data_IF_956555958223
#
_entry.id   IF_956555958223
#
_cell.length_a   1.000
_cell.length_b   1.000
_cell.length_c   1.000
_cell.angle_alpha   90.00
_cell.angle_beta   90.00
_cell.angle_gamma   90.00
#
_symmetry.space_group_name_H-M   'P 1'
#
loop_
_entity.id
_entity.type
_entity.pdbx_description
1 polymer ?
#
# COMPACT_ATOMS: atom_id res chain seq x y z
N UNK A 1 -6.89 -1.54 -3.93
CA UNK A 1 -6.48 -1.93 -4.67
C UNK A 1 -4.80 -1.95 -5.08
N UNK A 2 -5.00 -0.66 -5.89
CA UNK A 2 -3.68 -0.32 -6.50
C UNK A 2 -2.02 -0.52 -5.31
N UNK A 3 -2.42 -0.50 -4.38
CA UNK A 3 -1.40 0.09 -3.33
C UNK A 3 -1.04 -1.31 -3.05
N UNK A 4 -2.19 -2.20 -2.91
CA UNK A 4 -1.70 -3.62 -2.46
C UNK A 4 -0.97 -4.58 -4.27
N UNK A 5 -1.44 -4.19 -5.32
CA UNK A 5 -0.46 -5.00 -6.63
C UNK A 5 0.88 -4.21 -6.48
N UNK A 6 1.20 -2.92 -6.30
CA UNK A 6 2.04 -2.33 -5.98
C UNK A 6 3.50 -2.99 -5.06
N UNK A 7 2.53 -3.14 -3.44
CA UNK A 7 3.27 -4.22 -2.34
C UNK A 7 4.00 -5.40 -3.05
N UNK A 8 2.35 -6.18 -3.59
CA UNK A 8 3.19 -7.53 -3.97
C UNK A 8 3.61 -7.75 -5.27
N UNK A 9 4.05 -6.69 -5.87
CA UNK A 9 5.25 -6.63 -7.09
C UNK A 9 6.55 -6.26 -6.57
N UNK A 10 6.71 -5.86 -5.25
CA UNK A 10 7.64 -5.03 -4.96
C UNK A 10 7.99 -3.61 -5.79
N UNK A 11 7.31 -2.41 -5.95
CA UNK A 11 7.92 -2.04 -6.64
C UNK A 11 7.75 -0.87 -5.93
N UNK A 12 9.13 0.10 -6.10
CA UNK A 12 8.74 1.86 -5.41
C UNK A 12 8.05 2.53 -6.31
N UNK A 13 7.27 3.36 -5.52
CA UNK A 13 6.43 4.11 -6.16
C UNK A 13 6.33 5.82 -5.81
N UNK A 14 6.20 6.48 -7.02
CA UNK A 14 5.57 8.08 -6.15
C UNK A 14 3.92 8.03 -6.56
N UNK A 15 3.51 8.17 -5.48
CA UNK A 15 1.72 8.13 -5.49
C UNK A 15 1.13 9.60 -5.23
N UNK A 16 0.12 9.99 -6.24
CA UNK A 16 -0.15 11.02 -6.62
C UNK A 16 -1.53 11.20 -5.90
N UNK A 17 -2.36 11.13 -4.88
CA UNK A 17 -3.51 11.09 -4.14
C UNK A 17 -4.49 11.89 -4.51
N UNK A 18 -5.28 12.24 -5.43
CA UNK A 18 -6.72 12.78 -5.53
C UNK A 18 -6.90 13.21 -4.53
N UNK A 19 -7.24 14.41 -4.33
CA UNK A 19 -8.10 15.48 -3.06
C UNK A 19 -9.58 15.19 -3.59
N UNK A 20 -10.08 14.82 -4.74
CA UNK A 20 -11.34 14.56 -5.17
C UNK A 20 -12.45 13.31 -4.85
N UNK A 21 -11.67 12.29 -4.33
CA UNK A 21 -12.21 10.87 -3.63
C UNK A 21 -12.42 11.45 -2.04
N UNK A 22 -13.73 11.34 -1.99
CA UNK A 22 -14.69 11.12 -0.80
C UNK A 22 -13.97 10.51 0.51
N UNK A 23 -13.87 11.27 1.73
CA UNK A 23 -13.25 11.01 3.03
C UNK A 23 -11.80 11.03 2.85
N UNK A 24 -10.60 11.24 2.36
CA UNK A 24 -9.58 11.03 2.13
C UNK A 24 -8.72 10.06 1.93
N UNK A 25 -9.61 8.70 1.35
CA UNK A 25 -9.16 7.56 1.47
C UNK A 25 -7.90 6.87 0.53
N UNK A 26 -7.74 8.35 -0.10
CA UNK A 26 -6.07 7.80 -1.24
C UNK A 26 -5.05 8.71 -0.51
N UNK A 27 -5.11 9.57 0.58
CA UNK A 27 -4.52 10.27 1.15
C UNK A 27 -3.91 9.28 2.05
N UNK A 28 -4.91 8.59 2.86
CA UNK A 28 -4.68 7.65 3.78
C UNK A 28 -3.62 6.54 3.16
N UNK A 29 -4.25 5.93 2.11
CA UNK A 29 -3.30 4.57 1.43
C UNK A 29 -2.23 5.10 0.92
N UNK A 30 -1.59 6.55 0.35
CA UNK A 30 -0.87 6.98 0.46
C UNK A 30 0.25 7.01 1.73
N UNK A 31 -0.41 7.37 2.14
CA UNK A 31 0.47 8.06 3.52
C UNK A 31 0.59 6.41 4.40
N UNK A 32 -0.02 5.70 4.43
CA UNK A 32 0.08 3.94 4.33
C UNK A 32 1.30 3.43 3.84
N UNK A 33 1.33 3.50 2.48
CA UNK A 33 2.49 3.18 1.71
C UNK A 33 4.06 3.99 1.58
N UNK A 34 3.83 5.33 1.99
CA UNK A 34 5.04 5.88 2.62
C UNK A 34 5.39 5.33 4.11
N UNK A 35 4.97 5.05 4.79
CA UNK A 35 4.79 5.15 6.02
C UNK A 35 5.55 2.50 5.98
N UNK A 36 4.81 1.89 5.45
CA UNK A 36 5.12 0.46 5.22
C UNK A 36 6.60 0.56 3.93
N UNK A 37 6.37 0.62 2.73
CA UNK A 37 7.30 0.91 1.45
C UNK A 37 8.10 1.79 1.26
N UNK A 38 8.02 3.09 1.98
CA UNK A 38 9.20 4.49 1.87
C UNK A 38 8.19 5.10 0.73
N UNK A 39 6.99 4.86 -0.10
CA UNK A 39 6.44 5.41 -0.88
C UNK A 39 6.23 6.98 -1.04
N UNK A 40 6.64 7.52 -1.92
CA UNK A 40 6.87 8.94 -2.22
C UNK A 40 5.75 9.55 -2.43
N UNK A 41 5.66 10.42 -1.80
CA UNK A 41 3.82 11.30 -1.92
C UNK A 41 3.91 12.58 -2.43
N UNK A 42 3.04 12.86 -3.45
CA UNK A 42 3.31 14.38 -4.02
C UNK A 42 1.79 14.73 -3.98
N UNK A 43 1.50 15.77 -3.49
CA UNK A 43 0.01 16.55 -3.21
C UNK A 43 0.01 16.94 -4.27
N UNK A 44 -1.53 16.97 -4.46
CA UNK A 44 -2.64 17.69 -5.88
C UNK A 44 -1.89 19.06 -5.91
N UNK A 45 -1.59 19.93 -4.96
CA UNK A 45 -0.84 21.37 -4.33
C UNK A 45 0.81 21.32 -4.81
N UNK A 46 1.59 19.97 -4.66
CA UNK A 46 2.64 20.36 -4.79
C UNK A 46 3.16 20.10 -6.15
N UNK A 47 2.34 19.23 -6.56
CA UNK A 47 2.02 18.55 -8.28
C UNK A 47 2.34 19.68 -9.15
N UNK A 48 3.92 20.02 -9.75
CA UNK A 48 4.03 20.35 -10.86
C UNK A 48 5.34 19.63 -11.66
N UNK A 49 5.75 20.10 -12.67
CA UNK A 49 6.55 19.16 -13.85
C UNK A 49 7.87 19.37 -13.15
N UNK A 50 8.27 20.41 -12.35
CA UNK A 50 9.93 20.21 -12.00
C UNK A 50 9.39 19.39 -9.99
N UNK A 51 8.72 19.19 -9.39
CA UNK A 51 8.41 18.65 -8.38
C UNK A 51 8.22 16.78 -8.86
N UNK A 52 7.99 16.82 -10.03
CA UNK A 52 7.44 14.88 -10.38
C UNK A 52 8.85 14.90 -10.96
N UNK A 53 9.12 15.47 -12.06
CA UNK A 53 10.33 15.17 -12.65
C UNK A 53 11.75 14.85 -11.64
N UNK A 54 11.40 15.67 -10.59
CA UNK A 54 13.12 15.55 -9.38
C UNK A 54 12.78 14.33 -8.62
N UNK A 55 11.34 14.09 -8.47
CA UNK A 55 11.01 13.00 -8.12
C UNK A 55 11.03 11.77 -8.16
N UNK A 56 11.42 11.95 -9.67
CA UNK A 56 12.05 10.50 -10.80
C UNK A 56 13.16 10.34 -10.59
N UNK A 57 13.82 11.23 -10.70
CA UNK A 57 15.23 11.46 -10.70
C UNK A 57 15.76 10.89 -9.50
N UNK A 58 15.39 12.15 -8.38
CA UNK A 58 15.79 11.48 -7.20
C UNK A 58 15.74 9.42 -7.23
N UNK A 59 14.75 9.08 -7.56
CA UNK A 59 14.52 7.48 -7.13
C UNK A 59 15.15 7.06 -8.09
N UNK A 60 15.10 6.95 -9.74
CA UNK A 60 15.94 6.45 -10.98
C UNK A 60 17.43 6.26 -9.84
N UNK A 61 18.37 7.61 -9.89
CA UNK A 61 19.78 8.06 -9.38
C UNK A 61 20.08 7.08 -8.21
N UNK A 62 19.25 6.46 -7.43
CA UNK A 62 19.40 5.79 -6.06
C UNK A 62 19.47 4.25 -6.22
N UNK A 63 19.81 3.78 -6.74
CA UNK A 63 19.35 2.44 -7.08
C UNK A 63 19.59 1.50 -5.62
N UNK A 64 19.95 1.94 -4.73
CA UNK A 64 20.48 0.93 -3.03
C UNK A 64 18.52 1.66 -2.59
N UNK A 65 18.27 2.67 -2.23
CA UNK A 65 17.25 3.07 -1.84
C UNK A 65 15.62 2.51 -3.13
N UNK A 66 15.76 2.22 -3.85
CA UNK A 66 15.60 1.50 -5.12
C UNK A 66 15.28 0.05 -4.34
N UNK A 67 15.96 -0.68 -4.49
CA UNK A 67 16.17 -1.71 -3.78
C UNK A 67 15.78 -1.91 -2.50
N UNK A 68 15.70 -1.10 -1.33
CA UNK A 68 15.41 -1.14 -0.23
C UNK A 68 14.11 -0.81 0.28
N UNK A 69 13.37 -0.19 -1.07
CA UNK A 69 12.16 -0.01 -1.24
C UNK A 69 11.17 -1.02 -1.61
N UNK A 70 11.73 -1.86 -3.00
CA UNK A 70 11.42 -3.26 -3.52
C UNK A 70 11.03 -4.33 -1.70
N UNK A 71 12.32 -4.22 -1.44
CA UNK A 71 12.38 -5.11 -0.22
C UNK A 71 11.34 -5.10 0.66
N UNK A 72 11.26 -3.60 1.66
CA UNK A 72 9.84 -2.99 2.06
C UNK A 72 8.63 -3.49 1.56
N UNK A 73 8.43 -3.05 0.47
CA UNK A 73 7.42 -3.35 -0.47
C UNK A 73 6.61 -5.08 -0.22
N UNK A 74 7.88 -5.93 -0.78
CA UNK A 74 7.49 -7.07 -0.70
C UNK A 74 7.21 -7.62 0.93
N UNK A 75 8.19 -7.35 1.50
CA UNK A 75 7.81 -7.47 2.92
C UNK A 75 6.53 -6.92 3.62
N UNK A 76 5.84 -6.02 3.38
CA UNK A 76 4.45 -5.41 3.62
C UNK A 76 3.27 -6.39 2.80
N UNK A 77 3.57 -6.82 1.91
CA UNK A 77 2.61 -7.53 0.95
C UNK A 77 1.89 -8.59 1.54
N UNK A 78 0.23 -8.40 0.99
CA UNK A 78 -0.44 -9.67 1.92
C UNK A 78 -1.06 -10.70 0.77
N UNK A 79 0.24 -11.18 0.34
CA UNK A 79 -0.23 -12.33 -0.76
C UNK A 79 -1.83 -13.21 -0.81
N UNK A 80 -2.03 -13.87 0.81
CA UNK A 80 -2.56 -14.50 1.12
C UNK A 80 -3.88 -13.64 1.81
N UNK A 81 -4.11 -12.58 1.41
CA UNK A 81 -5.18 -11.83 2.38
C UNK A 81 -6.35 -12.48 2.13
N UNK A 82 -7.15 -12.44 0.85
CA UNK A 82 -8.18 -13.55 0.75
C UNK A 82 -8.76 -14.75 1.94
N UNK A 83 -7.24 -15.25 1.58
CA UNK A 83 -7.41 -17.16 2.15
C UNK A 83 -7.41 -16.85 3.66
N UNK A 84 -6.54 -15.65 4.09
CA UNK A 84 -6.51 -15.41 5.99
C UNK A 84 -8.21 -15.11 6.04
N UNK A 85 -8.83 -14.41 5.45
CA UNK A 85 -10.14 -13.66 5.49
C UNK A 85 -10.95 -14.62 5.21
N UNK A 86 -11.19 -15.72 4.58
CA UNK A 86 -12.32 -16.99 4.73
C UNK A 86 -11.88 -17.49 5.85
N UNK A 87 -10.62 -18.13 6.36
CA UNK A 87 -10.05 -18.94 7.42
C UNK A 87 -10.93 -17.91 8.82
N UNK A 88 -10.24 -16.96 8.56
CA UNK A 88 -11.17 -15.73 10.14
C UNK A 88 -12.39 -15.73 9.81
N UNK A 89 -13.31 -16.05 8.80
CA UNK A 89 -14.86 -16.13 8.42
C UNK A 89 -15.42 -17.51 8.93
N UNK A 90 -14.39 -18.77 8.53
CA UNK A 90 -14.91 -19.84 9.14
C UNK A 90 -15.23 -20.58 10.52
N UNK A 91 -13.89 -19.82 11.51
CA UNK A 91 -13.53 -19.61 12.93
C UNK A 91 -14.69 -19.24 13.52
N UNK A 92 -15.73 -17.97 13.10
CA UNK A 92 -16.61 -17.08 13.67
C UNK A 92 -17.72 -18.34 13.82
N UNK A 93 -18.26 -18.82 12.13
CA UNK A 93 -19.30 -19.68 12.00
C UNK A 93 -18.51 -20.83 13.24
N UNK A 94 -18.02 -21.23 12.82
CA UNK A 94 -17.37 -22.74 14.11
C UNK A 94 -17.91 -22.19 15.45
N UNK A 95 -17.25 -21.71 16.11
CA UNK A 95 -17.37 -20.88 17.32
C UNK A 95 -18.85 -20.72 17.40
N UNK A 96 -19.85 -20.20 16.88
CA UNK A 96 -21.16 -19.79 16.86
C UNK A 96 -21.82 -21.38 16.96
N UNK A 97 -21.62 -22.44 16.21
CA UNK A 97 -22.24 -23.71 16.12
C UNK A 97 -21.99 -24.56 17.45
N UNK A 98 -20.61 -24.38 17.64
CA UNK A 98 -20.11 -24.90 19.07
C UNK A 98 -21.17 -24.53 20.60
N UNK A 99 -21.49 -23.23 20.30
CA UNK A 99 -21.83 -22.42 21.38
C UNK A 99 -23.47 -22.93 21.59
N UNK A 100 -23.70 -23.70 20.08
CA UNK A 100 -25.77 -23.41 20.01
C UNK A 100 -25.75 -24.86 20.72
N UNK A 101 -24.87 -26.09 20.59
CA UNK A 101 -24.95 -27.04 20.96
C UNK A 101 -24.76 -27.58 22.20
N UNK A 102 -24.86 -26.78 23.34
CA UNK A 102 -24.31 -26.16 25.41
C UNK A 102 -25.61 -25.62 25.46
#
# INVERSE_FOLDING_TARGET
MTCSEILAHGKPSILIPSPNVAEGHQFKNASLMADLADARIITEDELDSTTLKTAIEELLGDEKKMADMSERALKAAKPNASAEIVQHILSLVDLSTAKKQR
#
